data_IF_907152353657
#
_entry.id   IF_907152353657
#
_cell.length_a   1.000
_cell.length_b   1.000
_cell.length_c   1.000
_cell.angle_alpha   90.00
_cell.angle_beta   90.00
_cell.angle_gamma   90.00
#
_symmetry.space_group_name_H-M   'P 1'
#
loop_
_entity.id
_entity.type
_entity.pdbx_description
1 polymer ?
#
# COMPACT_ATOMS: atom_id res chain seq x y z
N UNK A 1 -26.83 -26.85 -21.37
CA UNK A 1 -27.97 -27.98 -20.43
C UNK A 1 -28.11 -26.28 -20.05
N UNK A 2 -30.00 -25.78 -19.97
CA UNK A 2 -30.65 -24.83 -19.19
C UNK A 2 -29.90 -24.96 -17.55
N UNK A 3 -29.98 -23.92 -17.38
CA UNK A 3 -30.79 -23.87 -15.72
C UNK A 3 -31.87 -24.66 -15.61
N UNK A 4 -33.17 -24.10 -16.23
CA UNK A 4 -34.58 -24.95 -15.90
C UNK A 4 -34.81 -26.61 -16.25
N UNK A 5 -33.74 -26.87 -17.74
CA UNK A 5 -33.84 -27.96 -17.89
C UNK A 5 -33.52 -28.92 -16.82
N UNK A 6 -32.19 -28.56 -15.76
CA UNK A 6 -31.45 -29.14 -15.03
C UNK A 6 -32.79 -29.33 -13.60
N UNK A 7 -32.94 -28.66 -13.31
CA UNK A 7 -33.84 -27.67 -12.45
C UNK A 7 -35.42 -29.39 -12.83
N UNK A 8 -35.67 -29.11 -13.66
CA UNK A 8 -36.92 -30.15 -14.23
C UNK A 8 -36.28 -31.52 -13.99
N UNK A 9 -35.06 -31.70 -14.10
CA UNK A 9 -34.66 -33.16 -14.10
C UNK A 9 -34.23 -33.45 -12.70
N UNK A 10 -33.57 -33.07 -12.54
CA UNK A 10 -33.20 -33.06 -10.83
C UNK A 10 -34.42 -32.96 -9.78
N UNK A 11 -35.34 -32.32 -10.03
CA UNK A 11 -36.27 -32.19 -9.05
C UNK A 11 -36.14 -31.03 -8.01
N UNK A 12 -35.44 -30.21 -8.58
CA UNK A 12 -34.61 -28.98 -7.57
C UNK A 12 -35.73 -27.49 -7.86
N UNK A 13 -35.49 -26.94 -7.31
CA UNK A 13 -35.18 -24.95 -7.57
C UNK A 13 -34.63 -24.96 -8.48
N UNK A 14 -35.55 -23.87 -9.37
CA UNK A 14 -34.07 -23.60 -10.54
C UNK A 14 -33.18 -22.39 -9.65
N UNK A 15 -33.54 -21.96 -8.67
CA UNK A 15 -32.82 -20.83 -7.66
C UNK A 15 -31.70 -22.18 -6.83
N UNK A 16 -31.91 -23.12 -6.52
CA UNK A 16 -30.84 -23.90 -5.95
C UNK A 16 -29.94 -24.48 -6.92
N UNK A 17 -30.31 -24.88 -8.32
CA UNK A 17 -29.64 -25.17 -9.19
C UNK A 17 -28.38 -23.86 -10.02
N UNK A 18 -29.35 -22.89 -9.67
CA UNK A 18 -28.27 -21.76 -9.86
C UNK A 18 -27.40 -21.77 -9.11
N UNK A 19 -27.78 -21.47 -8.03
CA UNK A 19 -26.60 -21.57 -6.66
C UNK A 19 -25.45 -22.62 -6.84
N UNK A 20 -25.76 -23.96 -7.06
CA UNK A 20 -24.93 -25.09 -7.39
C UNK A 20 -24.09 -25.16 -8.39
N UNK A 21 -24.76 -24.41 -9.93
CA UNK A 21 -24.27 -23.70 -10.81
C UNK A 21 -23.56 -22.87 -10.62
N UNK A 22 -23.56 -21.60 -9.68
CA UNK A 22 -22.75 -20.66 -10.29
C UNK A 22 -20.56 -21.15 -8.44
N UNK A 23 -21.08 -21.98 -8.30
CA UNK A 23 -20.24 -22.82 -6.94
C UNK A 23 -19.44 -23.34 -8.14
N UNK A 24 -19.96 -24.60 -9.20
CA UNK A 24 -19.13 -25.10 -9.95
C UNK A 24 -18.24 -24.25 -10.91
N UNK A 25 -19.07 -23.24 -11.27
CA UNK A 25 -18.71 -22.37 -12.30
C UNK A 25 -17.37 -21.70 -11.38
N UNK A 26 -17.40 -21.18 -9.97
CA UNK A 26 -16.54 -20.86 -9.15
C UNK A 26 -14.98 -21.45 -8.86
N UNK A 27 -14.94 -22.85 -9.16
CA UNK A 27 -14.35 -23.87 -8.67
C UNK A 27 -14.00 -24.16 -10.01
N UNK A 28 -14.28 -23.96 -11.64
CA UNK A 28 -13.65 -24.27 -12.58
C UNK A 28 -13.90 -25.68 -13.52
N UNK A 29 -14.97 -25.97 -12.61
CA UNK A 29 -15.70 -27.41 -12.70
C UNK A 29 -16.47 -27.39 -14.37
N UNK A 30 -17.07 -26.08 -14.42
CA UNK A 30 -18.02 -25.70 -15.67
C UNK A 30 -17.76 -24.90 -16.00
N UNK A 31 -18.06 -24.30 -17.29
CA UNK A 31 -18.10 -22.76 -18.36
C UNK A 31 -19.36 -22.56 -18.28
N UNK A 32 -19.67 -20.84 -18.72
CA UNK A 32 -20.97 -20.53 -19.10
C UNK A 32 -20.85 -21.11 -20.90
N UNK A 33 -22.40 -21.23 -21.05
CA UNK A 33 -22.61 -21.45 -22.46
C UNK A 33 -23.10 -20.28 -23.56
N UNK A 34 -23.03 -19.98 -24.66
CA UNK A 34 -23.70 -19.28 -25.28
C UNK A 34 -23.84 -19.46 -26.78
N UNK A 35 -25.22 -19.32 -27.65
CA UNK A 35 -25.17 -19.36 -28.99
C UNK A 35 -24.29 -18.67 -29.95
N UNK A 36 -24.07 -18.96 -30.93
CA UNK A 36 -22.83 -18.06 -31.90
C UNK A 36 -23.57 -16.96 -32.16
N UNK A 37 -22.91 -15.83 -32.04
CA UNK A 37 -23.48 -14.57 -31.78
C UNK A 37 -24.83 -13.95 -30.87
N UNK A 38 -24.71 -14.98 -29.88
CA UNK A 38 -25.23 -14.68 -28.23
C UNK A 38 -23.95 -13.68 -27.69
N UNK A 39 -24.61 -12.51 -26.69
CA UNK A 39 -23.29 -11.44 -26.21
C UNK A 39 -23.97 -12.28 -24.41
N UNK A 40 -22.68 -12.15 -24.28
CA UNK A 40 -23.00 -12.63 -22.48
C UNK A 40 -24.46 -11.73 -21.71
N UNK A 41 -24.74 -12.55 -21.06
CA UNK A 41 -26.26 -11.44 -20.38
C UNK A 41 -25.32 -10.83 -19.40
N UNK A 42 -25.67 -9.32 -18.88
CA UNK A 42 -25.40 -8.25 -18.16
C UNK A 42 -26.13 -9.07 -16.99
N UNK A 43 -26.78 -10.56 -16.93
CA UNK A 43 -26.66 -11.02 -15.32
C UNK A 43 -25.50 -11.54 -14.86
N UNK A 44 -25.56 -11.63 -14.06
CA UNK A 44 -23.90 -12.45 -13.23
C UNK A 44 -23.92 -13.94 -12.96
N UNK A 45 -25.48 -14.07 -13.55
CA UNK A 45 -25.71 -15.57 -13.28
C UNK A 45 -25.98 -16.16 -14.96
N UNK A 46 -24.76 -16.66 -15.90
CA UNK A 46 -25.30 -17.49 -17.06
C UNK A 46 -26.32 -18.40 -16.79
N UNK A 47 -27.33 -18.29 -17.88
CA UNK A 47 -28.73 -19.46 -17.88
C UNK A 47 -28.49 -20.59 -18.13
N UNK A 48 -27.51 -20.93 -19.17
CA UNK A 48 -26.67 -22.20 -19.94
C UNK A 48 -25.18 -22.39 -19.22
N UNK A 49 -24.86 -23.57 -19.42
CA UNK A 49 -23.38 -23.97 -18.79
C UNK A 49 -23.38 -25.44 -19.77
N UNK A 50 -21.98 -25.79 -19.64
CA UNK A 50 -21.49 -27.26 -20.44
C UNK A 50 -20.39 -27.36 -19.48
N UNK A 51 -20.23 -28.85 -19.75
CA UNK A 51 -18.86 -29.10 -19.14
C UNK A 51 -17.27 -28.25 -19.37
N UNK A 52 -16.62 -28.43 -18.97
CA UNK A 52 -15.23 -28.07 -19.27
C UNK A 52 -14.35 -29.28 -19.92
N UNK A 53 -13.07 -29.71 -20.64
CA UNK A 53 -12.13 -30.47 -21.02
C UNK A 53 -11.96 -31.14 -19.88
N UNK A 54 -11.54 -32.79 -19.62
CA UNK A 54 -11.15 -33.16 -19.08
C UNK A 54 -9.96 -34.34 -18.55
N UNK A 55 -9.02 -34.21 -18.37
CA UNK A 55 -8.21 -35.74 -18.81
C UNK A 55 -8.46 -36.54 -18.38
N UNK A 56 -8.14 -37.78 -18.54
CA UNK A 56 -7.89 -39.39 -17.70
C UNK A 56 -7.85 -38.97 -16.08
N UNK A 57 -7.39 -38.24 -15.51
CA UNK A 57 -7.26 -38.15 -14.49
C UNK A 57 -7.96 -37.43 -13.32
N UNK A 58 -9.09 -36.44 -14.50
CA UNK A 58 -10.12 -35.30 -13.93
C UNK A 58 -9.86 -34.41 -13.93
N UNK A 59 -8.77 -34.18 -14.17
CA UNK A 59 -8.15 -32.19 -14.21
C UNK A 59 -8.37 -31.73 -15.44
N UNK A 60 -8.90 -30.39 -15.07
CA UNK A 60 -8.94 -29.18 -16.03
C UNK A 60 -8.00 -28.38 -16.85
N UNK A 61 -8.66 -27.47 -17.79
CA UNK A 61 -7.39 -26.34 -17.73
C UNK A 61 -7.21 -25.18 -17.06
N UNK A 62 -8.02 -25.11 -15.67
CA UNK A 62 -7.61 -24.61 -14.89
C UNK A 62 -6.50 -25.06 -13.80
N UNK A 63 -6.39 -26.31 -14.24
CA UNK A 63 -5.00 -27.00 -13.37
C UNK A 63 -3.69 -26.85 -13.93
N UNK A 64 -3.78 -26.09 -14.56
CA UNK A 64 -2.62 -25.44 -15.51
C UNK A 64 -1.62 -26.77 -15.62
N UNK A 65 -0.02 -27.10 -15.17
CA UNK A 65 0.60 -28.06 -15.72
C UNK A 65 0.18 -29.47 -15.64
N UNK A 66 -0.78 -29.50 -14.93
CA UNK A 66 -1.54 -31.02 -14.24
C UNK A 66 -2.18 -31.95 -15.34
N UNK A 67 -2.83 -30.71 -16.12
CA UNK A 67 -3.96 -30.79 -17.22
C UNK A 67 -3.35 -31.44 -18.45
N UNK A 68 -3.61 -32.99 -18.94
CA UNK A 68 -3.21 -33.43 -20.03
C UNK A 68 -3.97 -33.11 -21.23
N UNK A 69 -3.83 -31.83 -22.14
CA UNK A 69 -4.88 -31.83 -23.22
C UNK A 69 -4.56 -32.57 -24.39
N UNK A 70 -3.84 -34.01 -24.54
CA UNK A 70 -3.52 -34.37 -25.52
C UNK A 70 -4.18 -35.52 -25.49
N UNK A 71 -4.81 -36.33 -24.17
CA UNK A 71 -6.09 -37.23 -23.40
C UNK A 71 -7.52 -36.01 -22.84
N UNK A 72 -7.67 -34.98 -22.91
CA UNK A 72 -8.83 -34.49 -22.90
C UNK A 72 -10.18 -34.98 -23.40
N UNK A 73 -10.99 -35.20 -23.32
CA UNK A 73 -12.08 -34.72 -23.92
C UNK A 73 -12.64 -33.24 -24.19
N UNK A 74 -13.42 -33.51 -25.39
CA UNK A 74 -14.03 -32.16 -25.82
C UNK A 74 -14.57 -31.53 -24.62
N UNK A 75 -14.73 -29.49 -24.93
CA UNK A 75 -15.97 -28.91 -24.08
C UNK A 75 -17.18 -29.76 -24.72
N UNK A 76 -18.05 -29.50 -23.58
CA UNK A 76 -19.05 -29.80 -23.66
C UNK A 76 -19.74 -31.00 -23.87
N UNK A 77 -18.55 -32.64 -23.95
CA UNK A 77 -18.58 -33.31 -23.88
C UNK A 77 -18.92 -34.17 -22.37
N UNK A 78 -20.06 -35.30 -22.12
CA UNK A 78 -20.27 -35.82 -21.14
C UNK A 78 -19.07 -36.99 -20.95
N UNK A 79 -18.71 -36.39 -19.89
CA UNK A 79 -17.52 -37.02 -18.71
C UNK A 79 -18.43 -38.23 -17.23
N UNK A 80 -17.87 -38.93 -17.51
CA UNK A 80 -18.59 -40.45 -16.16
C UNK A 80 -17.66 -39.69 -15.04
N UNK A 81 -17.97 -39.75 -14.16
CA UNK A 81 -17.43 -39.69 -12.77
C UNK A 81 -16.40 -41.28 -12.80
N UNK A 82 -15.47 -41.08 -12.77
CA UNK A 82 -14.06 -42.24 -12.13
C UNK A 82 -14.13 -42.32 -10.62
N UNK A 83 -15.57 -41.61 -9.38
CA UNK A 83 -15.04 -41.50 -8.30
C UNK A 83 -16.63 -41.65 -7.46
N UNK A 84 -16.64 -41.52 -6.56
CA UNK A 84 -18.04 -40.96 -5.58
C UNK A 84 -18.02 -40.19 -5.61
N UNK A 85 -19.44 -39.17 -5.84
CA UNK A 85 -19.80 -38.06 -5.97
C UNK A 85 -19.33 -36.86 -4.73
N UNK A 86 -19.29 -37.47 -3.71
CA UNK A 86 -18.82 -36.88 -2.70
C UNK A 86 -17.48 -36.56 -2.68
N UNK A 87 -16.54 -38.04 -3.39
CA UNK A 87 -15.07 -37.60 -3.48
C UNK A 87 -14.56 -36.70 -4.75
N UNK A 88 -15.29 -36.98 -5.70
CA UNK A 88 -15.34 -35.48 -7.10
C UNK A 88 -15.83 -34.05 -6.00
N UNK A 89 -16.79 -34.23 -5.53
CA UNK A 89 -16.73 -32.81 -4.97
C UNK A 89 -15.34 -32.04 -4.23
N UNK A 90 -15.43 -32.99 -3.09
CA UNK A 90 -14.06 -32.66 -2.09
C UNK A 90 -13.48 -32.70 -2.93
N UNK A 91 -12.43 -33.25 -4.47
CA UNK A 91 -11.37 -33.40 -5.44
C UNK A 91 -11.75 -31.75 -6.15
N UNK A 92 -12.59 -31.15 -6.62
CA UNK A 92 -13.05 -29.99 -7.32
C UNK A 92 -13.06 -29.14 -6.28
N UNK A 93 -13.42 -28.79 -4.71
CA UNK A 93 -13.35 -28.25 -4.20
C UNK A 93 -11.64 -27.65 -3.79
N UNK A 94 -10.95 -29.70 -3.75
CA UNK A 94 -9.31 -28.70 -3.30
C UNK A 94 -8.33 -28.38 -4.40
N UNK A 95 -8.97 -27.96 -5.30
CA UNK A 95 -7.91 -26.97 -6.71
C UNK A 95 -8.44 -25.47 -6.42
N UNK A 96 -9.78 -25.24 -4.93
CA UNK A 96 -9.57 -23.51 -5.32
C UNK A 96 -9.26 -23.25 -3.66
N UNK A 97 -9.65 -21.51 -3.62
CA UNK A 97 -8.85 -21.04 -2.14
C UNK A 97 -9.62 -22.14 -0.67
N UNK A 98 -11.13 -21.94 -0.77
CA UNK A 98 -11.93 -22.47 -0.41
C UNK A 98 -11.13 -23.72 0.34
N UNK A 99 -11.17 -24.78 -0.48
CA UNK A 99 -10.57 -26.35 -0.44
C UNK A 99 -8.93 -26.16 0.03
N UNK A 100 -8.27 -25.04 0.22
CA UNK A 100 -6.93 -25.56 0.80
C UNK A 100 -7.04 -25.39 2.07
N UNK A 101 -6.04 -25.59 3.04
CA UNK A 101 -6.16 -25.69 4.40
C UNK A 101 -5.76 -24.39 4.99
N UNK A 102 -6.17 -23.77 6.12
CA UNK A 102 -5.95 -22.00 6.86
C UNK A 102 -4.72 -21.76 6.70
N UNK A 103 -3.38 -22.72 7.18
CA UNK A 103 -2.21 -22.28 6.39
C UNK A 103 -1.79 -21.71 5.23
N UNK A 104 -2.34 -22.13 3.79
CA UNK A 104 -2.63 -22.27 2.49
C UNK A 104 -3.03 -20.88 2.61
N UNK A 105 -4.29 -20.68 3.01
CA UNK A 105 -5.13 -19.46 2.66
C UNK A 105 -4.73 -18.12 3.12
N UNK A 106 -4.16 -18.56 4.71
CA UNK A 106 -3.37 -17.46 5.44
C UNK A 106 -2.05 -16.76 4.56
N UNK A 107 -1.56 -17.93 3.92
CA UNK A 107 0.12 -17.35 2.97
C UNK A 107 -0.92 -17.05 2.17
N UNK A 108 -1.58 -17.20 1.23
CA UNK A 108 -2.15 -16.35 -0.41
C UNK A 108 -2.47 -15.13 -0.05
N UNK A 109 -3.20 -14.70 1.17
CA UNK A 109 -3.99 -13.61 1.72
C UNK A 109 -2.78 -12.60 1.96
N UNK A 110 -1.14 -13.06 2.85
CA UNK A 110 -0.08 -12.25 2.99
C UNK A 110 0.87 -12.21 2.04
N UNK A 111 0.91 -12.85 0.96
CA UNK A 111 1.91 -12.76 0.07
C UNK A 111 2.09 -11.71 -0.62
N UNK A 112 0.65 -10.78 -0.52
CA UNK A 112 0.80 -9.64 -1.83
C UNK A 112 1.08 -8.94 -0.73
N UNK A 113 0.65 -8.66 0.32
CA UNK A 113 1.40 -7.65 1.76
C UNK A 113 3.16 -7.54 2.02
N UNK A 114 3.46 -9.26 1.72
CA UNK A 114 4.86 -9.57 2.17
C UNK A 114 5.43 -9.13 0.80
N UNK A 115 5.32 -8.96 -0.40
CA UNK A 115 6.09 -8.84 -1.28
C UNK A 115 5.93 -7.20 -1.82
N UNK A 116 4.82 -6.39 -1.31
CA UNK A 116 5.23 -5.06 -1.19
C UNK A 116 5.89 -4.69 0.29
N UNK A 117 5.64 -5.15 0.93
CA UNK A 117 6.66 -4.59 2.35
C UNK A 117 8.35 -5.06 1.60
N UNK A 118 8.58 -6.09 0.94
CA UNK A 118 9.76 -6.79 0.54
C UNK A 118 10.60 -5.50 -0.19
N UNK A 119 9.52 -5.75 -1.40
CA UNK A 119 10.16 -4.60 -2.16
C UNK A 119 10.42 -3.62 -1.84
N UNK A 120 9.37 -2.82 -1.77
CA UNK A 120 9.93 -1.10 -0.72
C UNK A 120 11.41 -1.21 0.04
N UNK A 121 11.12 -2.45 0.81
CA UNK A 121 12.63 -2.75 1.59
C UNK A 121 13.80 -3.00 1.19
N UNK A 122 13.83 -3.66 -0.15
CA UNK A 122 14.78 -3.84 -0.97
C UNK A 122 15.21 -2.47 -1.84
N UNK A 123 14.26 -1.86 -2.21
CA UNK A 123 14.35 -0.27 -3.07
C UNK A 123 15.19 0.57 -1.99
N UNK A 124 14.72 0.64 -0.61
CA UNK A 124 15.56 1.66 0.03
C UNK A 124 16.85 1.79 0.15
N UNK A 125 17.04 -0.28 0.67
CA UNK A 125 18.38 -0.51 0.49
C UNK A 125 19.06 -0.18 -0.14
N UNK A 126 18.83 -0.77 -1.34
CA UNK A 126 19.85 -0.18 -2.47
C UNK A 126 20.03 1.04 -3.21
N UNK A 127 18.93 1.89 -2.58
CA UNK A 127 19.02 3.64 -2.65
C UNK A 127 20.45 3.96 -1.41
N UNK A 128 20.17 3.38 -0.61
CA UNK A 128 20.99 3.76 0.63
C UNK A 128 22.42 3.49 0.36
N UNK A 129 22.63 2.35 -0.73
CA UNK A 129 24.00 1.52 -0.53
C UNK A 129 24.32 1.64 -1.97
N UNK A 130 24.13 2.54 -2.85
CA UNK A 130 24.40 2.78 -4.18
C UNK A 130 24.70 4.18 -4.61
N UNK A 131 23.42 4.63 -4.07
CA UNK A 131 23.30 6.23 -4.28
C UNK A 131 23.42 7.23 -2.86
N UNK A 132 23.20 6.56 -2.10
CA UNK A 132 23.48 7.22 -0.91
C UNK A 132 22.43 7.62 0.41
N UNK A 133 22.57 8.38 1.54
CA UNK A 133 21.66 9.19 2.40
C UNK A 133 22.23 10.24 2.15
N UNK A 134 21.38 11.38 1.97
CA UNK A 134 21.96 13.08 2.38
C UNK A 134 21.55 13.36 3.68
N UNK A 135 23.22 13.17 4.56
CA UNK A 135 22.86 13.72 5.94
C UNK A 135 23.64 14.79 6.24
N UNK A 136 22.96 15.78 7.23
CA UNK A 136 23.36 17.29 7.32
C UNK A 136 25.34 16.95 7.72
N UNK A 137 25.49 17.84 7.40
CA UNK A 137 27.70 17.71 8.01
C UNK A 137 27.57 18.59 9.56
N UNK A 138 28.37 17.94 9.65
CA UNK A 138 28.86 18.51 11.41
C UNK A 138 29.73 19.53 11.94
N UNK A 139 29.00 20.66 11.03
CA UNK A 139 29.61 21.89 10.66
C UNK A 139 28.39 23.08 11.50
N UNK A 140 29.14 24.34 11.00
CA UNK A 140 28.54 25.75 11.37
C UNK A 140 27.83 26.32 9.75
N UNK A 141 27.92 25.88 8.97
CA UNK A 141 27.97 26.04 7.55
C UNK A 141 26.53 25.86 7.34
N UNK A 142 25.69 27.14 6.63
CA UNK A 142 24.67 27.03 5.67
C UNK A 142 24.78 26.31 4.72
N UNK A 143 23.98 25.68 4.22
CA UNK A 143 23.73 25.06 2.78
C UNK A 143 22.60 25.28 2.08
N UNK A 144 21.48 25.85 2.41
CA UNK A 144 20.43 26.34 2.11
C UNK A 144 19.80 27.57 2.85
N UNK A 145 19.25 28.77 1.94
CA UNK A 145 18.48 30.06 2.68
C UNK A 145 17.01 29.83 1.84
N UNK A 146 16.22 29.67 2.51
CA UNK A 146 14.89 29.71 1.76
C UNK A 146 14.84 31.02 1.35
N UNK A 147 13.88 31.72 0.56
CA UNK A 147 14.10 32.59 -0.38
C UNK A 147 12.76 33.92 0.67
N UNK A 148 12.99 34.28 0.81
CA UNK A 148 11.99 35.42 1.63
C UNK A 148 11.77 34.95 3.18
N UNK A 149 12.51 34.46 3.59
CA UNK A 149 12.65 34.00 4.77
C UNK A 149 13.74 34.94 5.60
N UNK A 150 13.42 34.95 6.51
CA UNK A 150 14.17 36.25 7.94
C UNK A 150 15.64 35.79 7.42
N UNK A 151 16.05 34.90 7.33
CA UNK A 151 17.28 34.91 7.35
C UNK A 151 17.77 35.62 5.71
N UNK A 152 17.04 35.56 4.81
CA UNK A 152 17.54 35.99 3.82
C UNK A 152 17.13 37.46 3.83
N UNK A 153 16.56 37.91 4.64
CA UNK A 153 15.93 39.81 4.68
C UNK A 153 17.23 40.06 5.11
N UNK A 154 17.55 39.47 6.79
CA UNK A 154 19.01 39.42 7.26
C UNK A 154 20.22 39.62 6.30
N UNK A 155 20.44 39.22 4.91
CA UNK A 155 21.26 38.88 4.35
C UNK A 155 22.59 37.80 4.30
N UNK A 156 21.80 36.69 5.33
CA UNK A 156 22.32 35.25 5.39
C UNK A 156 22.70 34.57 4.12
N UNK A 157 22.85 34.13 3.83
CA UNK A 157 23.30 33.10 2.12
C UNK A 157 24.24 32.01 2.51
N UNK A 158 23.79 31.07 1.37
CA UNK A 158 24.48 29.78 1.53
C UNK A 158 25.75 29.62 1.58
N UNK A 159 26.45 28.94 2.27
CA UNK A 159 28.12 29.25 2.40
C UNK A 159 28.50 30.20 3.81
N UNK A 160 27.69 30.73 4.13
CA UNK A 160 28.05 31.66 5.23
C UNK A 160 28.07 30.32 6.68
N UNK A 161 29.26 30.70 7.36
CA UNK A 161 29.36 29.77 9.01
C UNK A 161 29.27 30.73 10.28
N UNK A 162 27.84 30.08 10.20
CA UNK A 162 27.43 30.71 11.71
C UNK A 162 28.50 30.83 12.62
N UNK A 163 29.24 31.78 13.65
CA UNK A 163 30.10 32.21 14.54
C UNK A 163 29.65 31.40 15.97
N UNK A 164 28.25 33.27 15.93
CA UNK A 164 27.49 33.12 17.37
C UNK A 164 26.25 33.01 17.30
N UNK A 165 25.19 33.47 17.79
CA UNK A 165 24.06 33.30 17.62
C UNK A 165 23.59 33.71 19.44
N UNK A 166 23.28 34.85 19.36
CA UNK A 166 22.94 35.88 20.95
C UNK A 166 24.03 35.46 21.69
N UNK A 167 25.13 35.94 20.97
CA UNK A 167 26.06 35.27 22.06
C UNK A 167 27.01 34.19 22.51
N UNK A 168 26.21 33.36 21.99
CA UNK A 168 26.30 31.91 22.12
C UNK A 168 27.25 31.07 20.77
N UNK A 169 28.66 30.72 21.21
CA UNK A 169 29.11 30.25 20.33
C UNK A 169 28.74 28.95 19.35
N UNK A 170 28.85 28.55 18.37
CA UNK A 170 28.62 27.44 17.41
C UNK A 170 29.34 26.88 16.68
N UNK A 171 29.89 25.47 16.79
CA UNK A 171 30.32 25.14 16.28
C UNK A 171 30.16 24.00 15.65
N UNK A 172 29.34 23.54 15.34
CA UNK A 172 28.36 22.44 14.91
C UNK A 172 27.27 23.18 14.53
N UNK A 173 26.14 22.41 13.39
CA UNK A 173 24.59 22.69 13.03
C UNK A 173 24.07 22.43 14.52
N UNK A 174 24.12 21.23 15.07
CA UNK A 174 23.62 21.25 16.26
C UNK A 174 23.47 22.41 16.61
N UNK A 175 24.66 23.02 17.68
CA UNK A 175 24.87 24.78 18.30
C UNK A 175 23.78 25.64 17.78
N UNK A 176 23.95 25.74 16.00
CA UNK A 176 23.20 26.82 15.90
C UNK A 176 21.64 26.09 15.83
N UNK A 177 21.37 24.88 15.72
CA UNK A 177 19.77 24.91 16.34
C UNK A 177 19.50 25.06 17.37
N UNK A 178 19.95 25.04 18.49
CA UNK A 178 19.72 25.29 20.09
C UNK A 178 19.88 26.43 19.97
N UNK A 179 21.11 27.22 19.71
CA UNK A 179 21.40 28.34 20.12
C UNK A 179 19.99 29.53 19.56
N UNK A 180 19.88 29.08 18.18
CA UNK A 180 18.35 29.74 17.45
C UNK A 180 17.36 29.46 18.11
N UNK A 181 17.05 27.88 19.09
CA UNK A 181 15.54 27.89 19.67
C UNK A 181 16.07 28.47 20.87
N UNK A 182 16.74 28.98 21.34
CA UNK A 182 16.85 29.67 22.82
C UNK A 182 16.90 31.03 22.41
N UNK A 183 16.88 31.53 21.50
CA UNK A 183 16.81 33.03 21.16
C UNK A 183 15.36 32.88 20.42
N UNK A 184 14.67 32.50 20.74
CA UNK A 184 13.30 32.70 19.68
C UNK A 184 12.59 33.21 20.60
N UNK A 185 11.34 34.49 20.00
CA UNK A 185 10.66 35.46 20.88
C UNK A 185 11.62 36.31 21.43
N UNK A 186 12.63 36.69 20.98
CA UNK A 186 13.49 37.98 21.15
C UNK A 186 13.44 38.99 19.52
N UNK A 187 13.32 40.06 19.94
CA UNK A 187 13.09 41.23 18.76
C UNK A 187 14.24 41.28 18.03
N UNK A 188 15.40 41.18 18.81
CA UNK A 188 17.04 41.62 18.34
C UNK A 188 17.75 40.19 19.15
N UNK A 189 18.12 39.26 17.99
CA UNK A 189 18.92 38.43 18.23
C UNK A 189 19.91 38.54 17.03
N UNK A 190 21.26 39.02 17.59
CA UNK A 190 22.54 39.11 16.96
C UNK A 190 23.15 37.69 16.51
N UNK A 191 23.59 37.91 15.14
CA UNK A 191 24.05 36.32 14.50
C UNK A 191 25.20 37.08 13.76
N UNK A 192 26.08 36.24 14.45
CA UNK A 192 27.82 36.60 13.92
C UNK A 192 27.87 35.48 13.03
N UNK A 193 28.43 35.75 11.85
CA UNK A 193 28.68 35.00 10.71
C UNK A 193 29.97 35.14 9.66
N UNK A 194 30.71 33.89 8.93
CA UNK A 194 32.03 34.48 8.37
C UNK A 194 31.65 33.85 6.75
N UNK A 195 32.22 35.15 5.70
CA UNK A 195 32.09 35.18 4.40
C UNK A 195 33.14 35.45 3.82
N UNK A 196 33.68 34.20 3.24
CA UNK A 196 34.57 34.44 2.39
C UNK A 196 36.07 35.31 3.67
N UNK A 197 36.31 34.54 4.21
CA UNK A 197 36.95 34.76 5.66
C UNK A 197 36.37 36.19 6.11
N UNK A 198 35.88 37.03 6.44
CA UNK A 198 35.42 38.27 7.08
C UNK A 198 34.25 37.70 7.75
N UNK A 199 34.29 38.56 9.03
CA UNK A 199 33.47 38.28 9.94
C UNK A 199 32.36 39.41 9.46
N UNK A 200 30.85 39.05 9.65
CA UNK A 200 29.88 40.12 9.67
C UNK A 200 28.80 39.29 10.72
N UNK A 201 28.38 40.93 11.11
CA UNK A 201 27.12 40.66 12.14
C UNK A 201 25.84 41.30 11.51
N UNK A 202 24.83 40.69 11.66
CA UNK A 202 23.23 40.87 11.39
C UNK A 202 22.48 40.65 12.84
N UNK A 203 20.98 41.50 13.04
CA UNK A 203 20.61 41.57 13.73
C UNK A 203 19.16 40.85 12.88
N UNK A 204 18.29 40.02 13.31
CA UNK A 204 17.00 39.20 13.46
C UNK A 204 15.90 39.29 14.51
N UNK A 205 14.76 39.63 14.40
CA UNK A 205 13.84 39.35 15.28
C UNK A 205 13.00 38.07 14.72
N UNK A 206 13.12 36.81 15.66
CA UNK A 206 12.47 36.08 15.89
C UNK A 206 11.09 35.54 16.46
N UNK A 207 9.76 34.89 16.50
CA UNK A 207 9.04 35.16 17.00
C UNK A 207 9.05 33.31 17.38
N UNK A 208 8.22 33.24 18.54
CA UNK A 208 8.06 32.18 19.25
C UNK A 208 7.46 31.31 18.33
N UNK A 209 7.74 30.20 17.42
CA UNK A 209 7.22 29.49 16.59
C UNK A 209 7.60 29.49 15.05
N UNK A 210 8.55 30.54 15.27
CA UNK A 210 8.60 31.22 13.95
C UNK A 210 10.30 30.73 13.40
N UNK A 211 9.85 30.29 11.73
CA UNK A 211 11.98 29.59 11.51
C UNK A 211 12.34 30.81 11.02
N UNK A 212 13.96 30.89 11.24
CA UNK A 212 14.84 31.72 10.63
C UNK A 212 15.16 31.65 9.03
N UNK A 213 14.71 30.25 8.55
CA UNK A 213 14.64 29.73 7.30
C UNK A 213 16.16 29.51 6.97
N UNK A 214 16.95 28.63 7.60
CA UNK A 214 17.98 28.22 7.23
C UNK A 214 18.51 26.53 7.28
N UNK A 215 19.18 25.84 6.29
CA UNK A 215 19.44 24.12 6.43
C UNK A 215 20.61 24.72 6.53
N UNK A 216 21.07 22.98 7.25
CA UNK A 216 22.72 22.83 7.34
C UNK A 216 22.83 22.36 5.52
N UNK A 217 24.14 22.34 5.83
CA UNK A 217 24.69 21.84 4.57
C UNK A 217 24.82 20.50 4.40
N UNK A 218 24.62 19.98 3.70
CA UNK A 218 24.59 18.39 3.50
C UNK A 218 25.43 17.92 2.38
N UNK A 219 26.32 16.36 2.51
CA UNK A 219 26.61 15.13 2.18
C UNK A 219 25.82 13.85 2.12
N UNK A 220 26.34 13.61 0.74
CA UNK A 220 26.09 12.39 0.15
C UNK A 220 27.08 11.11 0.67
N UNK A 221 26.81 10.22 1.70
CA UNK A 221 27.14 9.58 2.47
C UNK A 221 26.27 8.15 2.18
N UNK A 222 27.40 7.10 1.43
CA UNK A 222 26.85 5.86 1.01
C UNK A 222 26.82 4.65 2.54
N UNK A 223 26.44 4.21 2.53
CA UNK A 223 26.28 3.65 4.05
C UNK A 223 26.54 1.92 3.37
N UNK A 224 26.89 1.15 3.88
CA UNK A 224 27.57 -0.14 4.02
C UNK A 224 25.84 -1.14 4.08
N UNK A 225 25.94 -2.57 3.69
CA UNK A 225 24.53 -3.24 3.22
C UNK A 225 23.98 -3.33 4.42
N UNK A 226 24.93 -3.61 5.60
CA UNK A 226 24.20 -3.88 7.02
C UNK A 226 23.40 -2.28 7.42
N UNK A 227 24.21 -1.38 7.57
CA UNK A 227 23.62 -0.17 8.14
C UNK A 227 22.09 0.08 6.78
N UNK A 228 22.52 0.17 6.14
CA UNK A 228 21.16 0.39 4.85
C UNK A 228 19.64 -0.81 4.98
N UNK A 229 20.68 -2.04 5.54
CA UNK A 229 19.33 -2.81 6.13
C UNK A 229 18.71 -2.44 7.28
N UNK A 230 19.34 -2.10 8.24
CA UNK A 230 18.79 -1.72 9.44
C UNK A 230 18.29 -0.07 9.02
N UNK A 231 18.72 0.75 8.62
CA UNK A 231 17.99 1.85 8.40
C UNK A 231 16.64 2.00 7.63
N UNK A 232 16.62 0.63 6.82
CA UNK A 232 15.11 0.55 5.85
C UNK A 232 14.39 -0.38 6.84
N UNK A 233 14.61 -1.57 7.65
CA UNK A 233 14.17 -1.28 8.63
C UNK A 233 13.49 -0.57 9.84
N UNK A 234 14.21 -0.15 10.25
CA UNK A 234 13.08 1.48 11.19
C UNK A 234 12.41 2.14 9.86
N UNK A 235 12.15 1.97 8.72
CA UNK A 235 11.62 2.80 8.07
C UNK A 235 10.45 2.27 7.93
N UNK A 236 9.85 0.54 7.69
CA UNK A 236 9.27 -0.21 8.10
C UNK A 236 8.57 -0.22 9.24
N UNK A 237 9.39 -0.09 10.15
CA UNK A 237 8.69 -0.48 11.81
C UNK A 237 7.69 0.83 11.94
N UNK A 238 8.25 2.30 11.34
CA UNK A 238 7.78 3.82 11.20
C UNK A 238 6.39 3.83 10.36
N UNK A 239 6.59 3.01 9.36
CA UNK A 239 4.98 2.56 8.70
C UNK A 239 4.09 2.23 9.39
N UNK A 240 4.49 0.91 9.92
CA UNK A 240 3.77 0.31 10.50
C UNK A 240 3.19 0.81 11.76
N UNK A 241 3.96 1.33 12.19
CA UNK A 241 3.67 2.41 13.46
C UNK A 241 2.30 3.44 13.47
N UNK A 242 2.73 4.03 12.13
CA UNK A 242 1.93 5.40 11.14
C UNK A 242 0.50 4.31 11.09
N UNK A 243 0.47 3.45 10.38
CA UNK A 243 -0.74 2.96 9.90
C UNK A 243 -1.64 2.25 10.92
N UNK A 244 -0.78 2.18 12.61
CA UNK A 244 -1.70 1.19 13.48
C UNK A 244 -2.14 2.48 14.37
N UNK A 245 -1.32 3.28 14.21
CA UNK A 245 -2.02 5.07 14.77
C UNK A 245 -3.37 5.49 14.17
N UNK A 246 -3.70 5.10 12.78
CA UNK A 246 -5.30 5.03 12.18
C UNK A 246 -6.30 4.25 12.72
N UNK A 247 -5.89 3.27 13.46
CA UNK A 247 -6.61 2.85 14.25
C UNK A 247 -7.08 3.01 15.94
N UNK A 248 -6.64 4.09 15.91
CA UNK A 248 -6.57 4.96 16.93
C UNK A 248 -7.59 6.58 16.72
N UNK A 249 -8.86 6.35 17.26
CA UNK A 249 -9.64 7.50 16.87
C UNK A 249 -9.65 8.90 17.04
N UNK A 250 -8.39 8.88 17.99
CA UNK A 250 -8.06 10.64 18.56
C UNK A 250 -6.75 11.02 17.28
N UNK A 251 -6.41 10.23 16.66
CA UNK A 251 -5.34 10.88 15.56
C UNK A 251 -5.53 10.08 14.09
N UNK A 252 -6.97 9.56 14.07
CA UNK A 252 -7.97 9.18 12.70
C UNK A 252 -7.84 10.32 11.63
N UNK A 253 -8.54 11.57 12.13
CA UNK A 253 -8.93 12.82 11.60
C UNK A 253 -7.40 13.57 11.01
N UNK A 254 -6.17 13.65 12.03
CA UNK A 254 -4.83 14.14 11.69
C UNK A 254 -4.44 13.56 10.79
N UNK A 255 -4.61 12.45 10.58
CA UNK A 255 -3.69 11.65 9.85
C UNK A 255 -4.63 11.66 8.65
N UNK A 256 -5.80 11.74 8.10
CA UNK A 256 -7.03 11.73 7.48
C UNK A 256 -6.57 12.69 6.84
N UNK A 257 -6.50 13.80 7.55
CA UNK A 257 -6.32 15.01 6.67
C UNK A 257 -4.49 15.21 5.72
N UNK A 258 -4.03 14.31 6.84
CA UNK A 258 -2.13 14.78 5.59
C UNK A 258 -2.80 13.36 4.73
N UNK A 259 -3.11 12.70 4.68
CA UNK A 259 -3.40 11.75 3.92
C UNK A 259 -4.03 12.18 2.21
N UNK A 260 -3.40 11.50 1.06
CA UNK A 260 -3.41 11.94 0.14
C UNK A 260 -4.32 10.75 -1.13
N UNK A 261 -5.03 11.06 -1.63
CA UNK A 261 -6.13 10.44 -2.77
C UNK A 261 -5.15 10.02 -4.20
N UNK A 262 -5.62 9.72 -4.92
CA UNK A 262 -4.89 9.21 -6.42
C UNK A 262 -4.59 10.55 -6.95
N UNK A 263 -5.36 11.71 -6.63
CA UNK A 263 -4.60 12.75 -7.44
C UNK A 263 -3.73 13.48 -6.37
N UNK A 264 -3.22 13.38 -5.27
CA UNK A 264 -2.14 13.79 -4.95
C UNK A 264 -1.31 12.57 -5.06
N UNK A 265 -1.51 11.67 -4.92
CA UNK A 265 -0.27 10.68 -5.36
C UNK A 265 0.19 11.30 -6.54
N UNK A 266 -0.73 11.32 -7.32
CA UNK A 266 -0.02 11.60 -9.51
C UNK A 266 0.71 13.08 -8.47
N UNK A 267 0.56 14.01 -8.07
CA UNK A 267 1.19 15.47 -8.30
C UNK A 267 2.20 15.16 -7.50
N UNK A 268 2.66 14.19 -6.55
CA UNK A 268 3.97 14.03 -5.85
C UNK A 268 4.69 13.48 -6.48
N UNK A 269 4.46 12.02 -7.32
CA UNK A 269 5.11 11.12 -8.37
C UNK A 269 5.42 11.89 -9.39
N UNK A 270 4.94 13.02 -10.07
CA UNK A 270 5.67 14.05 -10.81
C UNK A 270 5.98 14.64 -10.22
N UNK A 271 6.00 14.86 -9.02
CA UNK A 271 6.79 16.10 -8.84
C UNK A 271 8.42 15.21 -8.26
N UNK A 272 8.39 13.92 -7.31
CA UNK A 272 9.34 12.77 -7.05
C UNK A 272 10.13 12.48 -8.59
N UNK A 273 9.24 12.12 -10.08
CA UNK A 273 9.79 11.97 -11.04
C UNK A 273 11.12 13.85 -11.73
N UNK A 274 11.00 14.74 -11.41
CA UNK A 274 10.97 16.01 -12.06
C UNK A 274 12.08 15.99 -10.71
N UNK A 275 12.01 15.76 -9.55
CA UNK A 275 13.52 16.04 -8.74
C UNK A 275 14.41 14.91 -9.20
N UNK A 276 14.20 13.86 -9.75
CA UNK A 276 15.48 12.99 -10.38
C UNK A 276 14.80 11.05 -9.98
N UNK A 277 15.95 10.39 -10.63
CA UNK A 277 15.25 9.06 -10.19
C UNK A 277 15.36 8.03 -8.89
N UNK A 278 16.41 9.14 -8.01
CA UNK A 278 16.42 8.31 -6.58
C UNK A 278 15.61 8.89 -5.60
N UNK A 279 14.79 9.87 -5.95
CA UNK A 279 13.88 10.93 -5.31
C UNK A 279 12.71 9.86 -5.44
N UNK A 280 12.09 9.44 -6.88
CA UNK A 280 11.05 8.37 -7.33
C UNK A 280 11.08 7.53 -6.97
N UNK A 281 12.61 6.81 -6.91
CA UNK A 281 12.29 5.31 -6.32
C UNK A 281 12.07 5.15 -4.87
N UNK A 282 12.63 6.49 -4.35
CA UNK A 282 12.26 6.65 -2.94
C UNK A 282 10.75 6.57 -2.44
N UNK A 283 9.95 7.11 -3.17
CA UNK A 283 8.64 7.51 -3.24
C UNK A 283 7.92 6.38 -3.37
N UNK A 284 8.40 5.33 -4.63
CA UNK A 284 7.74 3.92 -4.49
C UNK A 284 7.66 3.12 -3.88
N UNK A 285 9.18 3.27 -3.15
CA UNK A 285 9.70 2.76 -1.55
C UNK A 285 8.35 2.37 -0.85
N UNK A 286 7.81 3.90 -0.65
CA UNK A 286 7.09 4.52 0.35
C UNK A 286 5.09 4.28 -0.15
N UNK A 287 5.42 4.31 -1.13
CA UNK A 287 3.51 3.70 -1.80
C UNK A 287 3.62 2.36 -1.57
N UNK A 288 5.03 1.38 -2.34
CA UNK A 288 4.96 0.12 -1.61
C UNK A 288 4.50 -0.77 -0.08
N UNK A 289 5.21 0.29 0.96
CA UNK A 289 4.96 0.10 2.09
C UNK A 289 3.75 0.28 2.49
N UNK A 290 2.99 1.31 2.26
CA UNK A 290 2.01 2.00 2.40
C UNK A 290 1.18 1.24 2.18
N UNK A 291 1.05 0.43 0.57
CA UNK A 291 -0.13 -0.67 0.49
C UNK A 291 -0.02 -2.11 1.34
N UNK A 292 1.48 -2.23 1.27
CA UNK A 292 1.71 -3.39 1.81
C UNK A 292 0.90 -3.50 3.64
N UNK A 293 0.84 -2.22 4.39
CA UNK A 293 0.61 -1.98 5.59
C UNK A 293 -0.98 -1.74 5.31
N UNK A 294 -1.23 -0.93 4.58
CA UNK A 294 -2.95 -0.06 4.57
C UNK A 294 -3.33 -2.03 4.25
N UNK A 295 -3.42 -3.03 3.39
CA UNK A 295 -3.65 -4.24 2.96
C UNK A 295 -3.88 -5.26 4.63
N UNK A 296 -2.67 -4.78 5.92
CA UNK A 296 -2.68 -5.96 6.69
C UNK A 296 -4.42 -4.73 7.97
N UNK A 297 -5.01 -3.81 7.27
CA UNK A 297 -5.62 -3.46 8.53
C UNK A 297 -6.82 -4.47 8.27
N UNK A 298 -7.59 -4.95 9.29
CA UNK A 298 -8.08 -5.77 9.55
C UNK A 298 -9.98 -5.60 9.12
N UNK A 299 -9.95 -4.91 8.17
CA UNK A 299 -11.15 -4.14 7.61
C UNK A 299 -11.00 -4.69 5.99
N UNK A 300 -12.48 -5.57 6.14
CA UNK A 300 -13.10 -5.87 4.59
C UNK A 300 -12.93 -4.62 3.95
N UNK A 301 -13.11 -4.30 2.40
CA UNK A 301 -12.62 -5.90 1.64
C UNK A 301 -10.78 -6.33 1.68
N UNK A 302 -10.27 -5.56 2.50
CA UNK A 302 -8.14 -5.63 2.44
C UNK A 302 -8.04 -6.88 3.00
N UNK A 303 -7.03 -7.46 2.53
CA UNK A 303 -6.93 -8.72 2.42
C UNK A 303 -6.61 -9.23 4.09
N UNK A 304 -6.03 -8.45 4.94
CA UNK A 304 -5.49 -8.09 6.61
C UNK A 304 -7.49 -8.27 6.98
N UNK A 305 -8.37 -7.69 5.99
CA UNK A 305 -9.60 -8.19 6.94
C UNK A 305 -10.63 -9.43 6.36
N UNK A 306 -9.76 -10.13 5.25
CA UNK A 306 -10.37 -11.39 5.16
C UNK A 306 -9.69 -12.35 5.62
N UNK A 307 -8.27 -12.09 6.30
CA UNK A 307 -7.36 -12.87 7.37
C UNK A 307 -8.19 -12.85 8.35
N UNK A 308 -8.48 -11.72 9.29
CA UNK A 308 -9.47 -11.94 10.17
C UNK A 308 -10.55 -12.81 10.07
N UNK A 309 -11.34 -13.12 9.34
CA UNK A 309 -12.49 -13.71 8.74
C UNK A 309 -11.77 -15.24 9.23
N UNK A 310 -11.08 -15.40 8.23
CA UNK A 310 -10.70 -17.01 8.85
C UNK A 310 -9.94 -17.04 9.69
N UNK A 311 -9.53 -16.13 10.43
CA UNK A 311 -8.72 -16.27 11.80
C UNK A 311 -10.12 -16.73 12.89
N UNK A 312 -11.30 -15.99 12.76
CA UNK A 312 -12.47 -16.44 13.34
C UNK A 312 -13.32 -17.49 12.98
N UNK A 313 -13.10 -17.90 11.94
CA UNK A 313 -14.08 -19.15 11.06
C UNK A 313 -12.90 -20.38 11.99
N UNK A 314 -11.52 -20.67 11.71
CA UNK A 314 -10.54 -21.10 12.22
C UNK A 314 -11.08 -21.80 13.59
N UNK A 315 -11.18 -20.48 14.73
CA UNK A 315 -11.58 -20.32 16.25
C UNK A 315 -12.72 -20.95 16.64
N UNK A 316 -13.85 -20.23 15.46
CA UNK A 316 -15.40 -20.67 15.40
C UNK A 316 -15.38 -22.53 15.39
N UNK A 317 -14.56 -22.94 14.43
CA UNK A 317 -14.65 -24.38 13.77
C UNK A 317 -15.62 -24.49 13.17
N UNK A 318 -16.27 -23.45 12.51
CA UNK A 318 -17.13 -23.33 11.59
C UNK A 318 -17.48 -22.02 10.32
N UNK A 319 -17.90 -22.47 9.22
CA UNK A 319 -17.83 -21.40 8.49
C UNK A 319 -18.64 -19.99 8.69
N UNK A 320 -18.71 -18.85 8.33
CA UNK A 320 -19.65 -17.60 8.69
C UNK A 320 -20.12 -18.11 7.31
N UNK A 321 -21.42 -17.44 7.57
CA UNK A 321 -22.71 -17.65 6.20
C UNK A 321 -22.23 -16.17 5.37
N UNK A 322 -22.06 -16.85 3.99
CA UNK A 322 -22.03 -16.12 2.84
C UNK A 322 -22.72 -14.78 3.06
N UNK A 323 -23.98 -14.62 3.86
CA UNK A 323 -24.72 -13.26 3.45
C UNK A 323 -23.79 -12.34 4.44
N UNK A 324 -23.10 -12.90 6.00
CA UNK A 324 -22.57 -12.29 6.69
C UNK A 324 -21.16 -11.83 6.00
N UNK A 325 -20.48 -12.25 5.56
CA UNK A 325 -19.20 -12.07 4.52
C UNK A 325 -19.76 -10.83 3.72
N UNK A 326 -20.41 -11.14 3.10
CA UNK A 326 -20.77 -9.62 2.33
C UNK A 326 -21.34 -8.75 2.86
N UNK A 327 -22.17 -8.99 3.96
CA UNK A 327 -22.12 -7.26 4.33
C UNK A 327 -21.05 -6.95 4.47
N UNK A 328 -20.18 -7.49 5.61
CA UNK A 328 -19.39 -7.14 6.09
C UNK A 328 -18.51 -6.19 4.83
N UNK A 329 -18.21 -6.80 3.70
CA UNK A 329 -17.62 -6.55 2.54
C UNK A 329 -18.06 -5.37 2.19
N UNK A 330 -19.14 -5.49 1.75
CA UNK A 330 -20.20 -4.09 1.65
C UNK A 330 -20.05 -3.24 2.49
N UNK A 331 -20.09 -3.35 3.65
CA UNK A 331 -20.14 -1.75 4.72
C UNK A 331 -18.27 -1.50 4.31
N UNK A 332 -17.36 -2.53 4.40
CA UNK A 332 -16.41 -1.96 4.18
C UNK A 332 -15.76 -1.36 3.08
N UNK A 333 -16.32 -1.64 1.96
CA UNK A 333 -16.59 -0.75 0.29
C UNK A 333 -17.20 0.20 0.57
N UNK A 334 -18.21 0.56 1.70
CA UNK A 334 -18.81 1.74 1.55
C UNK A 334 -18.07 2.68 2.29
N UNK A 335 -17.57 2.11 3.28
CA UNK A 335 -16.86 3.37 4.21
C UNK A 335 -15.59 3.94 3.38
N UNK A 336 -14.48 2.96 2.58
CA UNK A 336 -13.41 2.90 1.80
C UNK A 336 -13.73 4.65 1.25
N UNK A 337 -14.95 3.83 -0.13
CA UNK A 337 -15.49 5.45 -0.94
C UNK A 337 -15.75 6.27 -0.33
N UNK A 338 -16.31 6.19 1.12
CA UNK A 338 -16.93 7.69 2.06
C UNK A 338 -15.16 8.69 1.94
N UNK A 339 -14.21 7.65 2.73
CA UNK A 339 -12.99 8.04 2.73
C UNK A 339 -12.61 8.75 1.25
N UNK A 340 -12.59 7.86 0.39
CA UNK A 340 -11.87 8.04 -0.73
C UNK A 340 -12.42 9.39 -1.33
N UNK A 341 -13.79 9.81 -0.93
CA UNK A 341 -14.63 11.00 -1.64
C UNK A 341 -14.16 12.12 -0.55
N UNK A 342 -13.54 12.01 1.04
CA UNK A 342 -13.30 12.98 1.62
C UNK A 342 -11.78 13.00 1.31
N UNK A 343 -10.72 12.40 0.51
CA UNK A 343 -9.25 12.97 0.48
C UNK A 343 -9.78 13.22 -0.47
N UNK A 344 -10.32 12.81 -2.18
CA UNK A 344 -10.49 13.69 -3.00
C UNK A 344 -10.60 14.91 -3.02
N UNK A 345 -11.39 15.14 -2.07
CA UNK A 345 -11.99 16.67 -1.88
C UNK A 345 -10.86 17.86 -1.42
N UNK A 346 -10.20 16.75 -0.50
CA UNK A 346 -8.93 17.87 0.67
C UNK A 346 -7.83 17.62 -0.73
N UNK A 347 -7.57 17.03 -1.80
CA UNK A 347 -6.91 16.96 -2.60
C UNK A 347 -6.97 18.47 -3.34
N UNK A 348 -8.34 17.78 -3.95
CA UNK A 348 -8.78 19.29 -5.19
C UNK A 348 -8.19 20.51 -4.38
N UNK A 349 -8.73 20.68 -2.96
CA UNK A 349 -8.42 22.16 -2.34
C UNK A 349 -7.18 22.38 -2.15
N UNK A 350 -6.53 21.34 -2.12
CA UNK A 350 -5.09 21.59 -1.64
C UNK A 350 -3.66 22.19 -2.99
N UNK A 351 -4.13 21.02 -4.15
CA UNK A 351 -3.70 21.23 -5.32
C UNK A 351 -4.26 21.97 -6.46
N UNK A 352 -5.51 21.99 -6.54
CA UNK A 352 -6.43 22.20 -7.48
C UNK A 352 -6.30 23.91 -7.82
N UNK A 353 -7.07 24.46 -6.53
CA UNK A 353 -7.52 25.90 -5.66
C UNK A 353 -6.62 26.69 -5.20
#
# INVERSE_FOLDING_TARGET
>A
MTVADLAAELELSEEDVLEACALLLGWGSIAPWYEEGEQPSPSYYPTKYQTLPRDTAGYTTFDGRRFDREHATAEGDVWELSCGEAEFLAQECSHTYLGQGFLKRAFMLLAGILVNILTGFLLLMSIYSIAGVTVPMDTNVIGQVDEGSIAAKAGIEAGDAILSVDGVSCSTWMDVYDAIGKAAGKDDIAIEYERDGKQCLTSVALKENERLGVYASTQVVRLDPITSARLSFSYVTQTAEGVLRLLQPQHTMEILDQSSSIVGISVMSSQAAAAGPITFLSFAALISFSLGFMNLLPIPPLDGGKLVIEIIQKIAGRELPLKVQTIVSYVGIALFALLFVYMLRSDILRFIL
#
